data_IF_758332458096
#
_entry.id   IF_758332458096
#
_cell.length_a   1.000
_cell.length_b   1.000
_cell.length_c   1.000
_cell.angle_alpha   90.00
_cell.angle_beta   90.00
_cell.angle_gamma   90.00
#
_symmetry.space_group_name_H-M   'P 1'
#
loop_
_entity.id
_entity.type
_entity.pdbx_description
1 polymer ?
#
# COMPACT_ATOMS: atom_id res chain seq x y z
N UNK A 1 11.33 -5.26 7.21
CA UNK A 1 12.20 -6.39 7.20
C UNK A 1 12.99 -6.15 5.78
N UNK A 2 14.52 -6.61 5.75
CA UNK A 2 15.48 -6.22 4.74
C UNK A 2 14.97 -6.69 3.48
N UNK A 3 15.22 -6.01 2.33
CA UNK A 3 15.48 -6.18 0.99
C UNK A 3 15.77 -7.70 0.88
N UNK A 4 15.20 -8.33 -0.39
CA UNK A 4 15.01 -9.98 -0.93
C UNK A 4 14.77 -10.99 0.54
N UNK A 5 13.71 -10.46 1.77
CA UNK A 5 13.20 -11.16 2.36
C UNK A 5 12.30 -12.10 1.65
N UNK A 6 11.73 -13.36 2.03
CA UNK A 6 10.69 -13.56 1.29
C UNK A 6 9.56 -14.17 2.58
N UNK A 7 8.09 -13.33 2.29
CA UNK A 7 7.47 -13.18 3.27
C UNK A 7 6.00 -13.92 2.58
N UNK A 8 5.09 -14.52 3.33
CA UNK A 8 4.15 -14.76 3.11
C UNK A 8 2.66 -13.69 3.20
N UNK A 9 2.17 -12.87 2.45
CA UNK A 9 1.42 -12.11 2.39
C UNK A 9 -0.14 -12.09 3.21
N UNK A 10 -0.22 -11.39 4.41
CA UNK A 10 -1.72 -11.48 4.69
C UNK A 10 -2.77 -10.46 4.71
N UNK A 11 -1.83 -9.49 3.41
CA UNK A 11 -2.88 -8.47 2.93
C UNK A 11 -4.11 -9.09 1.90
N UNK A 12 -5.24 -8.01 2.45
CA UNK A 12 -6.16 -8.31 1.30
C UNK A 12 -6.52 -7.32 0.64
N UNK A 13 -5.70 -6.68 0.47
CA UNK A 13 -6.18 -5.22 -0.88
C UNK A 13 -6.67 -5.50 -2.13
N UNK A 14 -6.20 -6.38 -3.02
CA UNK A 14 -6.65 -6.86 -4.21
C UNK A 14 -6.65 -8.40 -4.02
N UNK A 15 -7.69 -8.81 -4.88
CA UNK A 15 -8.28 -10.28 -4.72
C UNK A 15 -6.77 -11.11 -5.82
N UNK A 16 -6.19 -12.32 -4.77
CA UNK A 16 -5.22 -12.55 -5.05
C UNK A 16 -3.95 -12.78 -4.41
N UNK A 17 -4.34 -11.60 -3.31
CA UNK A 17 -3.11 -11.02 -2.54
C UNK A 17 -2.86 -11.94 -1.26
N UNK A 18 -3.98 -12.70 -0.42
CA UNK A 18 -3.24 -13.28 0.91
C UNK A 18 -3.44 -14.80 0.40
N UNK A 19 -2.09 -14.59 1.28
CA UNK A 19 -1.72 -15.83 1.23
C UNK A 19 -0.74 -16.25 0.38
N UNK A 20 -0.48 -15.35 -0.68
CA UNK A 20 0.74 -15.60 -1.74
C UNK A 20 2.20 -15.25 -1.08
N UNK A 21 3.46 -16.15 -1.53
CA UNK A 21 4.60 -15.45 -1.81
C UNK A 21 5.21 -14.46 -1.62
N UNK A 22 5.85 -13.66 -1.43
CA UNK A 22 6.59 -12.11 -2.23
C UNK A 22 7.93 -11.83 -1.52
N UNK A 23 8.48 -11.25 -2.40
CA UNK A 23 10.09 -10.66 -1.90
C UNK A 23 9.78 -9.60 -1.88
N UNK A 24 10.19 -8.94 -0.23
CA UNK A 24 10.72 -7.54 -0.31
C UNK A 24 11.55 -6.77 -1.01
N UNK A 25 10.76 -5.92 -1.73
CA UNK A 25 11.63 -5.31 -2.70
C UNK A 25 12.79 -4.32 -1.66
N UNK A 26 11.49 -3.34 -1.24
CA UNK A 26 12.60 -2.85 -0.26
C UNK A 26 11.47 -2.10 0.89
N UNK A 27 12.30 -1.41 1.84
CA UNK A 27 11.02 -1.21 2.98
C UNK A 27 11.69 0.32 3.54
N UNK A 28 10.94 1.13 3.85
CA UNK A 28 11.08 2.61 4.35
C UNK A 28 10.63 2.51 5.76
N UNK A 29 10.96 3.44 6.67
CA UNK A 29 10.11 4.08 7.78
C UNK A 29 9.54 5.55 7.55
N UNK A 30 8.31 5.18 7.34
CA UNK A 30 7.76 7.10 6.83
C UNK A 30 6.12 6.34 7.36
N UNK A 31 5.32 7.43 7.70
CA UNK A 31 3.85 7.60 7.73
C UNK A 31 3.18 7.08 6.86
N UNK A 32 1.89 6.23 6.64
CA UNK A 32 1.57 5.61 6.01
C UNK A 32 -0.26 6.44 5.98
N UNK A 33 -0.63 6.18 5.02
CA UNK A 33 -2.14 6.62 5.22
C UNK A 33 -3.10 5.94 4.75
N UNK A 34 -4.39 6.03 5.30
CA UNK A 34 -5.82 5.50 4.92
C UNK A 34 -6.22 6.75 3.98
N UNK A 35 -6.66 6.44 2.99
CA UNK A 35 -7.92 7.66 2.24
C UNK A 35 -8.96 6.89 1.51
N UNK A 36 -9.83 7.99 1.45
CA UNK A 36 -10.58 7.70 0.40
C UNK A 36 -10.40 8.81 -0.45
N UNK A 37 -10.34 8.12 -2.27
CA UNK A 37 -9.85 8.86 -3.23
C UNK A 37 -10.93 8.23 -4.34
N UNK A 38 -10.93 9.49 -5.54
CA UNK A 38 -11.81 9.15 -6.51
C UNK A 38 -10.91 9.37 -7.69
N UNK A 39 -10.60 8.28 -8.58
CA UNK A 39 -9.61 8.55 -9.60
C UNK A 39 -10.50 7.55 -10.92
N UNK A 40 -10.37 7.98 -12.13
CA UNK A 40 -11.12 7.87 -13.04
C UNK A 40 -12.59 7.21 -13.05
N UNK A 41 -13.29 7.98 -12.28
CA UNK A 41 -14.83 7.98 -11.99
C UNK A 41 -15.10 6.45 -10.95
N UNK A 42 -13.89 5.82 -10.56
CA UNK A 42 -13.96 4.71 -9.38
C UNK A 42 -13.46 5.90 -8.39
N UNK A 43 -14.80 5.75 -7.09
CA UNK A 43 -14.52 6.14 -5.33
C UNK A 43 -14.46 4.58 -4.69
N UNK A 44 -12.79 4.78 -4.24
CA UNK A 44 -12.27 3.79 -3.76
C UNK A 44 -12.38 4.56 -2.05
N UNK A 45 -12.98 3.81 -1.08
CA UNK A 45 -13.20 4.62 0.01
C UNK A 45 -12.25 3.71 0.84
N UNK A 46 -11.29 4.11 2.23
CA UNK A 46 -10.72 3.54 3.15
C UNK A 46 -9.62 3.00 2.38
N UNK A 47 -9.01 3.65 1.53
CA UNK A 47 -8.19 3.16 0.57
C UNK A 47 -6.57 2.41 1.12
N UNK A 48 -6.20 1.84 1.43
CA UNK A 48 -4.55 1.30 1.76
C UNK A 48 -3.57 1.10 0.75
N UNK A 49 -2.68 1.68 1.04
CA UNK A 49 -1.77 2.56 1.24
C UNK A 49 -0.93 3.92 0.47
N UNK A 50 -1.30 4.90 1.31
CA UNK A 50 -0.34 6.35 0.33
C UNK A 50 0.88 6.59 1.30
N UNK A 51 1.86 6.75 0.92
CA UNK A 51 2.74 7.37 1.60
C UNK A 51 2.88 8.63 1.78
N UNK A 52 3.61 8.99 3.51
CA UNK A 52 3.84 10.59 3.41
C UNK A 52 4.48 11.21 2.33
N UNK A 53 5.36 11.03 1.20
CA UNK A 53 6.34 11.21 0.22
C UNK A 53 5.37 11.24 -0.50
N UNK A 54 4.24 10.40 -1.12
CA UNK A 54 3.36 10.30 -2.16
C UNK A 54 2.33 11.68 -1.54
N UNK A 55 2.13 12.10 -0.76
CA UNK A 55 0.69 13.12 -0.33
C UNK A 55 2.11 14.36 -0.48
N UNK A 56 1.22 15.69 -1.57
CA UNK A 56 1.37 17.08 -1.22
C UNK A 56 0.30 18.07 -0.60
N UNK A 57 0.37 19.14 0.33
CA UNK A 57 -0.31 20.05 0.65
C UNK A 57 -1.61 20.81 -0.50
N UNK A 58 -2.59 20.38 -0.18
CA UNK A 58 -3.73 21.10 -1.21
C UNK A 58 -3.32 22.54 -0.91
N UNK A 59 -3.33 23.21 -2.29
CA UNK A 59 -3.43 24.96 -2.32
C UNK A 59 -4.51 25.60 -1.91
#
# INVERSE_FOLDING_TARGET
LPEGSEVVLDAEHMSGMKGVEATIDYSTDETVYMVDLTVDGMTMTNHKWVTESEIAPAE
#
